data_IF_056468964806
#
_entry.id   IF_056468964806
#
_cell.length_a   1.000
_cell.length_b   1.000
_cell.length_c   1.000
_cell.angle_alpha   90.00
_cell.angle_beta   90.00
_cell.angle_gamma   90.00
#
_symmetry.space_group_name_H-M   'P 1'
#
loop_
_entity.id
_entity.type
_entity.pdbx_description
1 polymer ?
#
# COMPACT_ATOMS: atom_id res chain seq x y z
N UNK A 1 5.21 7.80 0.28
CA UNK A 1 6.57 7.22 1.42
C UNK A 1 7.62 8.08 0.70
N UNK A 2 8.56 7.99 1.80
CA UNK A 2 9.93 8.05 1.50
C UNK A 2 10.54 6.90 1.07
N UNK A 3 11.79 6.74 0.62
CA UNK A 3 12.64 5.73 0.25
C UNK A 3 13.08 4.61 1.33
N UNK A 4 13.12 5.18 2.45
CA UNK A 4 13.52 4.37 3.79
C UNK A 4 11.80 3.31 4.40
N UNK A 5 11.11 4.36 4.20
CA UNK A 5 9.99 3.64 4.45
C UNK A 5 9.77 2.27 3.47
N UNK A 6 10.36 2.34 2.31
CA UNK A 6 10.23 1.43 1.44
C UNK A 6 10.73 0.16 1.40
N UNK A 7 12.13 0.65 1.66
CA UNK A 7 13.28 -0.50 2.19
C UNK A 7 12.69 -0.96 3.29
N UNK A 8 12.41 -0.71 4.79
CA UNK A 8 11.64 -1.49 5.76
C UNK A 8 10.74 -2.41 5.09
N UNK A 9 9.56 -2.34 3.85
CA UNK A 9 8.67 -2.96 3.76
C UNK A 9 8.85 -4.38 3.05
N UNK A 10 10.34 -4.35 2.83
CA UNK A 10 11.25 -5.17 2.19
C UNK A 10 11.16 -6.72 3.15
N UNK A 11 11.17 -6.17 4.27
CA UNK A 11 11.53 -6.98 5.36
C UNK A 11 10.51 -8.13 5.84
N UNK A 12 9.41 -7.38 5.64
CA UNK A 12 7.72 -8.06 5.73
C UNK A 12 7.39 -8.86 4.88
N UNK A 13 7.07 -9.77 5.92
CA UNK A 13 6.31 -11.17 5.30
C UNK A 13 5.27 -10.91 4.30
N UNK A 14 4.69 -11.62 3.55
CA UNK A 14 3.26 -11.44 2.10
C UNK A 14 2.10 -11.31 2.97
N UNK A 15 2.01 -11.63 3.92
CA UNK A 15 0.98 -11.49 5.43
C UNK A 15 0.46 -10.26 5.42
N UNK A 16 1.60 -9.56 5.98
CA UNK A 16 1.96 -8.35 6.68
C UNK A 16 1.44 -7.53 6.02
N UNK A 17 2.52 -7.59 4.29
CA UNK A 17 1.92 -6.58 3.45
C UNK A 17 1.08 -6.89 2.91
N UNK A 18 0.16 -7.83 2.74
CA UNK A 18 -1.26 -7.80 2.19
C UNK A 18 -2.68 -7.68 3.46
N UNK A 19 -2.10 -7.50 4.67
CA UNK A 19 -3.01 -6.57 6.13
C UNK A 19 -2.41 -5.23 6.06
N UNK A 20 -1.22 -4.56 5.80
CA UNK A 20 -0.97 -3.52 5.23
C UNK A 20 -1.68 -2.70 3.95
N UNK A 21 -2.52 -3.36 2.95
CA UNK A 21 -2.64 -2.88 2.02
C UNK A 21 -4.25 -2.67 2.33
N UNK A 22 -4.83 -3.68 2.84
CA UNK A 22 -5.86 -3.99 3.53
C UNK A 22 -6.31 -2.44 4.48
N UNK A 23 -5.80 -2.11 4.94
CA UNK A 23 -5.47 -1.33 6.38
C UNK A 23 -5.85 0.59 5.38
N UNK A 24 -4.83 0.15 4.44
CA UNK A 24 -4.57 1.78 3.67
C UNK A 24 -5.84 1.80 2.89
N UNK A 25 -6.88 0.46 2.24
CA UNK A 25 -8.01 0.55 0.94
C UNK A 25 -8.74 1.16 2.29
N UNK A 26 -9.29 0.76 3.38
CA UNK A 26 -9.99 1.51 4.48
C UNK A 26 -9.65 2.58 4.51
N UNK A 27 -8.39 2.98 4.61
CA UNK A 27 -8.05 4.69 4.70
C UNK A 27 -8.31 5.40 3.71
N UNK A 28 -8.24 4.78 2.09
CA UNK A 28 -8.90 5.49 1.23
C UNK A 28 -10.33 5.86 0.72
N UNK A 29 -10.99 4.82 1.82
CA UNK A 29 -12.70 4.42 1.60
C UNK A 29 -13.06 5.81 2.81
N UNK A 30 -12.72 5.99 3.90
CA UNK A 30 -13.15 7.04 5.05
C UNK A 30 -12.25 8.40 4.33
N UNK A 31 -10.89 8.71 3.36
CA UNK A 31 -10.57 9.92 3.41
C UNK A 31 -11.78 10.02 1.84
N UNK A 32 -12.46 9.40 0.87
CA UNK A 32 -13.21 9.49 -0.01
C UNK A 32 -14.43 10.23 0.62
N UNK A 33 -15.15 9.51 1.64
CA UNK A 33 -16.29 9.87 2.15
C UNK A 33 -15.54 11.57 2.80
N UNK A 34 -15.10 11.94 3.95
CA UNK A 34 -14.69 12.50 4.16
C UNK A 34 -14.07 14.04 2.59
N UNK A 35 -13.45 13.81 2.02
CA UNK A 35 -13.27 14.57 0.98
C UNK A 35 -14.72 14.98 0.58
N UNK A 36 -15.54 13.77 0.21
CA UNK A 36 -17.02 14.19 -0.32
C UNK A 36 -18.03 14.95 0.06
N UNK A 37 -17.76 14.69 1.90
CA UNK A 37 -17.97 15.81 2.73
C UNK A 37 -17.52 17.22 2.99
N UNK A 38 -16.61 17.46 2.22
CA UNK A 38 -15.84 18.96 2.06
C UNK A 38 -15.27 19.03 3.64
N UNK A 39 -14.96 17.51 4.26
CA UNK A 39 -14.18 18.11 5.69
C UNK A 39 -12.36 17.73 4.92
N UNK A 40 -11.99 16.99 4.10
CA UNK A 40 -10.82 16.76 3.55
C UNK A 40 -10.27 17.67 2.73
N UNK A 41 -9.39 19.24 3.13
CA UNK A 41 -9.14 20.05 1.94
C UNK A 41 -7.98 19.19 1.33
N UNK A 42 -6.52 18.79 2.10
CA UNK A 42 -5.74 17.82 1.53
C UNK A 42 -5.95 16.96 -0.07
N UNK A 43 -6.10 17.35 -1.20
CA UNK A 43 -6.45 16.31 -2.40
C UNK A 43 -5.27 15.57 -2.99
N UNK A 44 -3.90 15.72 -2.21
CA UNK A 44 -2.54 15.19 -2.56
C UNK A 44 -2.67 13.93 -1.38
N UNK A 45 -3.15 13.89 -0.70
CA UNK A 45 -3.11 12.73 0.30
C UNK A 45 -3.85 11.19 -0.07
N UNK A 46 -5.06 11.71 -0.57
CA UNK A 46 -5.12 10.56 -1.32
C UNK A 46 -4.45 9.88 -3.11
N UNK A 47 -3.97 10.89 -3.58
CA UNK A 47 -2.95 10.03 -4.39
C UNK A 47 -2.20 9.45 -3.96
N UNK A 48 -1.36 10.47 -2.66
CA UNK A 48 -0.50 9.48 -1.70
C UNK A 48 -0.49 8.23 -1.31
N UNK A 49 -1.73 7.93 -0.64
CA UNK A 49 -1.90 6.61 0.14
C UNK A 49 -1.89 5.38 -1.69
N UNK A 50 -2.70 6.03 -2.18
CA UNK A 50 -3.06 4.58 -3.67
C UNK A 50 -1.86 4.68 -4.24
N UNK A 51 -0.86 5.29 -4.29
CA UNK A 51 0.64 5.33 -4.49
C UNK A 51 1.08 4.39 -3.83
N UNK A 52 1.03 4.56 -2.47
CA UNK A 52 1.80 3.71 -1.32
C UNK A 52 1.15 1.97 -1.60
N UNK A 53 -0.25 2.19 -1.58
CA UNK A 53 -0.98 0.54 -1.92
C UNK A 53 -0.65 0.25 -3.57
N UNK A 54 -0.07 0.60 -4.48
CA UNK A 54 0.39 0.21 -5.44
C UNK A 54 1.83 -0.44 -5.43
N UNK A 55 2.49 0.33 -4.75
CA UNK A 55 4.17 -0.31 -4.62
C UNK A 55 4.31 -1.27 -3.40
N UNK A 56 3.00 -1.67 -2.97
CA UNK A 56 3.17 -2.62 -1.78
C UNK A 56 2.59 -3.75 -2.31
N UNK A 57 2.07 -3.75 -3.34
CA UNK A 57 0.90 -4.72 -4.52
C UNK A 57 2.26 -5.31 -5.38
N UNK A 58 3.07 -4.17 -5.98
CA UNK A 58 4.34 -4.40 -6.88
C UNK A 58 5.62 -5.25 -6.04
N UNK A 59 5.50 -4.86 -4.40
CA UNK A 59 6.55 -5.72 -3.87
C UNK A 59 5.49 -7.32 -3.31
N UNK A 60 4.45 -7.43 -3.50
CA UNK A 60 4.07 -8.52 -2.81
C UNK A 60 3.83 -9.28 -4.37
N UNK A 61 4.17 -8.73 -5.51
CA UNK A 61 3.81 -9.64 -6.82
C UNK A 61 5.57 -10.23 -7.06
N UNK A 62 6.75 -9.03 -6.61
CA UNK A 62 7.89 -9.56 -6.82
C UNK A 62 8.25 -10.51 -5.86
N UNK A 63 7.41 -10.84 -4.76
CA UNK A 63 7.94 -12.11 -3.70
C UNK A 63 7.50 -13.10 -4.21
N UNK A 64 6.00 -13.05 -4.42
CA UNK A 64 5.37 -13.97 -5.34
C UNK A 64 6.23 -14.98 -6.10
N UNK A 65 6.73 -14.30 -7.17
CA UNK A 65 7.47 -14.47 -8.39
C UNK A 65 8.71 -15.22 -7.91
N UNK A 66 9.25 -14.86 -7.09
CA UNK A 66 10.44 -15.23 -6.44
C UNK A 66 10.47 -16.35 -6.01
N UNK A 67 9.18 -16.35 -5.04
CA UNK A 67 8.63 -17.80 -4.68
C UNK A 67 8.49 -19.12 -5.72
N UNK A 68 7.73 -18.72 -6.75
CA UNK A 68 7.37 -19.46 -7.17
C UNK A 68 8.84 -19.84 -8.27
N UNK A 69 9.60 -19.30 -9.04
CA UNK A 69 10.98 -19.65 -9.15
C UNK A 69 12.03 -20.35 -8.48
N UNK A 70 11.56 -20.34 -7.17
CA UNK A 70 12.73 -21.62 -6.01
C UNK A 70 11.83 -23.13 -6.12
N UNK A 71 10.57 -22.86 -6.52
CA UNK A 71 9.62 -23.74 -6.69
C UNK A 71 9.87 -24.86 -7.62
N UNK A 72 10.30 -24.18 -8.37
CA UNK A 72 10.88 -24.72 -9.91
C UNK A 72 11.98 -25.15 -10.35
#
# INVERSE_FOLDING_TARGET
MKKKDFESLKEKNISDLKKMVFDKKKETSLLFAKTKAGQEKNTSKMRNIKREIARILTLITEKEIIEKEKDK
#
